data_IF_409486610192
#
_entry.id   IF_409486610192
#
_cell.length_a   1.000
_cell.length_b   1.000
_cell.length_c   1.000
_cell.angle_alpha   90.00
_cell.angle_beta   90.00
_cell.angle_gamma   90.00
#
_symmetry.space_group_name_H-M   'P 1'
#
loop_
_entity.id
_entity.type
_entity.pdbx_description
1 polymer ?
#
# COMPACT_ATOMS: atom_id res chain seq x y z
N UNK A 1 -6.47 -32.01 17.72
CA UNK A 1 -5.51 -30.95 16.84
C UNK A 1 -5.68 -31.47 15.50
N UNK A 2 -5.62 -32.69 14.53
CA UNK A 2 -5.75 -32.89 13.23
C UNK A 2 -7.23 -31.86 12.71
N UNK A 3 -8.27 -32.58 12.84
CA UNK A 3 -9.89 -31.25 12.97
C UNK A 3 -9.22 -30.16 12.59
N UNK A 4 -8.93 -29.29 13.55
CA UNK A 4 -8.30 -28.04 14.06
C UNK A 4 -7.69 -27.66 12.62
N UNK A 5 -6.75 -28.12 12.46
CA UNK A 5 -5.66 -27.80 11.23
C UNK A 5 -6.53 -28.17 9.71
N UNK A 6 -7.63 -28.82 10.05
CA UNK A 6 -8.09 -29.24 8.50
C UNK A 6 -9.21 -27.93 8.46
N UNK A 7 -9.60 -27.49 9.73
CA UNK A 7 -10.81 -26.54 9.58
C UNK A 7 -10.16 -24.88 9.01
N UNK A 8 -8.92 -24.98 9.90
CA UNK A 8 -8.19 -23.66 9.15
C UNK A 8 -7.74 -23.86 8.15
N UNK A 9 -7.01 -24.92 7.08
CA UNK A 9 -7.45 -25.42 5.64
C UNK A 9 -8.00 -24.85 4.67
N UNK A 10 -9.71 -25.44 5.38
CA UNK A 10 -10.66 -24.98 4.30
C UNK A 10 -11.38 -23.56 4.61
N UNK A 11 -10.93 -23.24 5.81
CA UNK A 11 -11.11 -21.54 6.27
C UNK A 11 -10.06 -20.32 4.90
N UNK A 12 -8.76 -21.19 5.19
CA UNK A 12 -7.81 -20.17 3.97
C UNK A 12 -8.24 -20.35 2.39
N UNK A 13 -8.72 -21.93 2.22
CA UNK A 13 -8.75 -22.12 0.75
C UNK A 13 -10.39 -21.49 0.64
N UNK A 14 -11.00 -20.94 1.42
CA UNK A 14 -12.22 -20.34 1.25
C UNK A 14 -12.06 -18.91 0.75
N UNK A 15 -11.31 -18.37 1.79
CA UNK A 15 -10.78 -16.96 1.61
C UNK A 15 -10.19 -16.67 0.29
N UNK A 16 -9.01 -17.89 -0.11
CA UNK A 16 -8.66 -17.61 -1.44
C UNK A 16 -9.43 -17.64 -2.41
N UNK A 17 -10.40 -18.16 -2.25
CA UNK A 17 -11.69 -18.86 -3.77
C UNK A 17 -11.78 -16.94 -4.05
N UNK A 18 -13.26 -17.01 -2.41
CA UNK A 18 -13.35 -15.86 -2.58
C UNK A 18 -12.74 -14.45 -3.22
N UNK A 19 -11.50 -14.16 -2.93
CA UNK A 19 -10.72 -13.39 -2.98
C UNK A 19 -10.49 -13.13 -4.78
N UNK A 20 -10.08 -14.46 -5.06
CA UNK A 20 -10.11 -14.84 -6.67
C UNK A 20 -11.27 -14.55 -6.89
N UNK A 21 -12.19 -14.77 -6.65
CA UNK A 21 -13.59 -14.79 -7.87
C UNK A 21 -13.92 -12.51 -7.25
N UNK A 22 -13.33 -12.20 -6.41
CA UNK A 22 -13.13 -10.98 -6.09
C UNK A 22 -12.95 -9.97 -7.72
N UNK A 23 -11.43 -10.59 -7.18
CA UNK A 23 -10.70 -9.96 -8.39
C UNK A 23 -10.59 -10.07 -9.71
N UNK A 24 -11.23 -11.89 -10.32
CA UNK A 24 -12.09 -11.53 -11.38
C UNK A 24 -12.93 -10.33 -11.89
N UNK A 25 -13.63 -10.16 -10.38
CA UNK A 25 -14.79 -9.44 -10.88
C UNK A 25 -14.66 -7.97 -11.16
N UNK A 26 -13.52 -7.77 -10.19
CA UNK A 26 -12.81 -6.68 -10.40
C UNK A 26 -12.18 -6.12 -11.83
N UNK A 27 -11.59 -7.54 -12.42
CA UNK A 27 -10.43 -7.19 -13.58
C UNK A 27 -11.96 -7.29 -14.89
N UNK A 28 -13.08 -7.80 -15.18
CA UNK A 28 -13.87 -7.75 -15.66
C UNK A 28 -14.67 -6.52 -15.74
N UNK A 29 -14.46 -5.90 -14.56
CA UNK A 29 -15.74 -4.07 -14.29
C UNK A 29 -14.39 -2.97 -14.85
N UNK A 30 -12.73 -3.65 -14.64
CA UNK A 30 -11.80 -2.62 -15.13
C UNK A 30 -12.05 -2.57 -16.77
N UNK A 31 -11.61 -3.72 -17.06
CA UNK A 31 -11.57 -4.11 -18.82
C UNK A 31 -12.92 -3.38 -19.36
N UNK A 32 -14.29 -3.67 -19.22
CA UNK A 32 -14.96 -3.17 -19.48
C UNK A 32 -14.98 -1.77 -20.10
N UNK A 33 -13.86 -0.77 -19.98
CA UNK A 33 -13.51 0.14 -20.37
C UNK A 33 -14.32 1.37 -19.98
N UNK A 34 -15.66 1.00 -19.36
CA UNK A 34 -16.51 2.48 -19.64
C UNK A 34 -15.84 2.86 -17.72
N UNK A 35 -15.00 2.59 -17.33
CA UNK A 35 -14.77 3.15 -15.60
C UNK A 35 -13.48 4.55 -15.57
N UNK A 36 -14.03 5.72 -15.47
CA UNK A 36 -12.59 6.84 -15.20
C UNK A 36 -11.55 5.63 -14.39
N UNK A 37 -10.54 6.47 -14.82
CA UNK A 37 -9.27 5.64 -13.95
C UNK A 37 -8.77 5.91 -12.27
N UNK A 38 -9.84 6.58 -11.77
CA UNK A 38 -10.11 6.45 -10.45
C UNK A 38 -10.73 5.19 -9.81
N UNK A 39 -11.62 4.91 -10.87
CA UNK A 39 -12.59 4.31 -10.00
C UNK A 39 -12.48 2.65 -10.16
N UNK A 40 -11.37 2.91 -11.25
CA UNK A 40 -10.14 1.42 -11.54
C UNK A 40 -9.74 1.37 -10.37
N UNK A 41 -9.18 1.92 -10.05
CA UNK A 41 -7.99 2.19 -8.58
C UNK A 41 -8.51 1.76 -7.55
N UNK A 42 -9.97 2.94 -7.56
CA UNK A 42 -11.18 2.14 -6.23
C UNK A 42 -11.27 0.56 -6.11
N UNK A 43 -11.88 0.31 -7.32
CA UNK A 43 -11.85 -0.96 -7.28
C UNK A 43 -10.75 -2.16 -7.10
N UNK A 44 -9.64 -1.88 -7.50
CA UNK A 44 -8.25 -2.34 -7.33
C UNK A 44 -7.88 -2.52 -5.46
N UNK A 45 -8.24 -1.29 -5.18
CA UNK A 45 -8.03 -1.36 -3.98
C UNK A 45 -9.32 -1.83 -2.73
N UNK A 46 -10.13 -2.42 -2.73
CA UNK A 46 -11.11 -2.67 -2.44
C UNK A 46 -10.51 -4.55 -2.73
N UNK A 47 -10.32 -5.00 -3.33
CA UNK A 47 -9.50 -6.30 -3.74
C UNK A 47 -8.42 -6.80 -3.03
N UNK A 48 -6.96 -5.34 -2.90
CA UNK A 48 -6.51 -5.27 -2.02
C UNK A 48 -6.84 -5.23 -0.95
N UNK A 49 -7.92 -4.25 -0.39
CA UNK A 49 -8.09 -4.33 0.98
C UNK A 49 -8.97 -5.71 1.42
N UNK A 50 -9.32 -6.66 0.61
CA UNK A 50 -9.67 -8.33 0.72
C UNK A 50 -8.75 -9.32 1.04
N UNK A 51 -7.95 -8.85 0.64
CA UNK A 51 -6.67 -9.69 0.65
C UNK A 51 -5.86 -9.74 1.51
N UNK A 52 -5.90 -8.34 2.47
CA UNK A 52 -4.91 -7.61 3.80
C UNK A 52 -6.10 -7.90 4.74
N UNK A 53 -6.91 -7.91 4.94
CA UNK A 53 -7.76 -7.73 5.77
C UNK A 53 -8.33 -9.12 6.21
N UNK A 54 -8.02 -9.68 7.37
CA UNK A 54 -8.19 -11.37 7.39
C UNK A 54 -9.74 -10.69 7.90
N UNK A 55 -10.86 -10.58 7.33
CA UNK A 55 -11.80 -10.15 8.59
C UNK A 55 -13.15 -11.05 8.37
N UNK A 56 -13.40 -12.08 8.96
CA UNK A 56 -14.46 -12.16 9.35
C UNK A 56 -14.30 -12.00 11.32
N UNK A 57 -14.49 -11.57 12.65
CA UNK A 57 -14.87 -12.16 13.56
C UNK A 57 -15.56 -13.30 13.25
N UNK A 58 -14.88 -14.33 14.34
CA UNK A 58 -15.40 -15.69 14.53
C UNK A 58 -16.42 -15.49 15.12
N UNK A 59 -17.55 -15.04 14.59
CA UNK A 59 -18.67 -15.20 15.42
C UNK A 59 -19.23 -16.14 15.81
N UNK A 60 -19.38 -15.28 17.90
CA UNK A 60 -19.41 -16.40 18.83
C UNK A 60 -20.63 -17.86 18.62
N UNK A 61 -21.30 -18.07 17.54
CA UNK A 61 -22.29 -19.03 17.56
C UNK A 61 -22.28 -19.79 16.49
N UNK A 62 -21.08 -20.71 16.77
CA UNK A 62 -20.71 -21.67 15.40
C UNK A 62 -22.06 -22.58 15.13
N UNK A 63 -22.68 -22.64 13.79
CA UNK A 63 -23.58 -23.75 13.88
C UNK A 63 -23.33 -25.25 14.66
N UNK A 64 -21.78 -25.43 14.39
CA UNK A 64 -21.11 -26.76 15.16
C UNK A 64 -21.60 -26.73 16.84
N UNK A 65 -21.64 -25.98 17.66
CA UNK A 65 -22.33 -25.71 19.00
C UNK A 65 -23.43 -26.06 19.29
N UNK A 66 -24.66 -25.89 18.24
CA UNK A 66 -25.41 -26.00 18.14
C UNK A 66 -26.19 -27.28 18.08
N UNK A 67 -25.32 -27.55 17.04
CA UNK A 67 -25.41 -29.66 16.80
C UNK A 67 -24.76 -30.03 17.63
N UNK A 68 -23.76 -29.50 18.48
CA UNK A 68 -23.12 -30.42 19.53
C UNK A 68 -24.09 -30.58 20.53
N UNK A 69 -24.53 -29.67 20.94
CA UNK A 69 -25.62 -29.00 21.88
C UNK A 69 -26.63 -30.19 22.04
N UNK A 70 -27.19 -30.22 20.75
CA UNK A 70 -28.28 -31.11 20.52
C UNK A 70 -28.46 -32.60 20.34
N UNK A 71 -27.00 -32.98 20.19
CA UNK A 71 -26.07 -34.29 20.12
C UNK A 71 -25.74 -34.95 21.49
N UNK A 72 -25.85 -33.82 22.68
CA UNK A 72 -25.46 -34.34 23.81
C UNK A 72 -26.63 -34.75 24.58
N UNK A 73 -27.97 -34.23 24.19
CA UNK A 73 -29.23 -34.75 24.79
C UNK A 73 -29.45 -35.98 24.40
N UNK A 74 -28.94 -37.04 23.83
CA UNK A 74 -29.07 -38.04 23.25
C UNK A 74 -28.34 -39.11 23.64
N UNK A 75 -27.44 -39.30 24.64
CA UNK A 75 -26.85 -40.11 25.71
C UNK A 75 -26.08 -40.26 27.24
N UNK A 76 -27.15 -40.44 28.02
CA UNK A 76 -27.07 -40.74 29.20
C UNK A 76 -25.31 -41.41 29.81
N UNK A 77 -25.42 -40.67 30.60
CA UNK A 77 -24.28 -41.56 32.01
C UNK A 77 -22.69 -41.69 32.37
N UNK A 78 -22.33 -41.24 33.79
CA UNK A 78 -21.58 -40.21 34.30
C UNK A 78 -20.25 -40.96 34.69
N UNK A 79 -19.60 -40.01 34.97
CA UNK A 79 -18.52 -39.51 35.70
C UNK A 79 -16.79 -40.62 35.30
N UNK A 80 -15.69 -39.66 35.55
CA UNK A 80 -14.53 -40.08 36.13
C UNK A 80 -13.88 -39.04 36.27
N UNK A 81 -14.00 -39.12 37.68
CA UNK A 81 -12.76 -38.24 38.70
C UNK A 81 -11.33 -38.24 37.95
N UNK A 82 -10.66 -37.52 37.89
CA UNK A 82 -9.08 -37.23 37.89
C UNK A 82 -8.23 -36.73 36.92
N UNK A 83 -8.07 -35.15 36.54
CA UNK A 83 -7.13 -34.85 35.96
C UNK A 83 -7.00 -33.28 36.67
N UNK A 84 -7.26 -33.08 38.24
CA UNK A 84 -6.54 -32.15 38.60
C UNK A 84 -5.20 -32.77 38.88
N UNK A 85 -4.17 -32.90 38.31
CA UNK A 85 -3.03 -31.90 38.64
C UNK A 85 -1.27 -32.15 37.83
N UNK A 86 -1.68 -31.72 36.74
CA UNK A 86 -0.68 -30.99 35.85
C UNK A 86 -0.80 -29.13 35.55
N UNK A 87 -0.98 -28.87 36.65
CA UNK A 87 -1.00 -27.47 36.28
C UNK A 87 0.05 -26.93 36.52
N UNK A 88 1.51 -26.87 35.93
CA UNK A 88 2.97 -26.16 36.36
C UNK A 88 3.78 -26.22 35.15
N UNK A 89 3.49 -24.73 34.34
CA UNK A 89 4.51 -24.52 33.15
C UNK A 89 4.51 -25.12 31.70
N UNK A 90 3.13 -25.74 31.19
CA UNK A 90 2.74 -25.53 30.19
C UNK A 90 2.44 -23.96 29.38
N UNK A 91 3.20 -23.14 28.72
CA UNK A 91 2.40 -22.25 28.10
C UNK A 91 1.49 -22.64 27.35
N UNK A 92 0.08 -22.06 27.79
CA UNK A 92 -1.00 -22.77 26.86
C UNK A 92 -1.13 -22.46 25.67
N UNK A 93 -1.09 -23.92 24.46
CA UNK A 93 -0.41 -23.64 23.16
C UNK A 93 -1.27 -22.26 22.55
N UNK A 94 -2.55 -22.03 23.25
CA UNK A 94 -3.21 -20.24 22.50
C UNK A 94 -1.80 -19.21 22.88
N UNK A 95 -1.23 -19.42 24.05
CA UNK A 95 -0.49 -18.24 24.19
C UNK A 95 1.04 -18.39 23.62
N UNK A 96 1.64 -19.36 22.93
CA UNK A 96 2.59 -19.61 21.78
C UNK A 96 2.31 -19.70 20.61
N UNK A 97 1.17 -19.74 20.18
CA UNK A 97 0.30 -19.32 18.87
C UNK A 97 0.54 -18.09 18.91
N UNK A 98 -0.11 -16.88 19.77
CA UNK A 98 0.15 -16.08 19.77
C UNK A 98 1.57 -14.79 19.50
N UNK A 99 2.39 -15.74 20.59
CA UNK A 99 3.77 -14.70 20.62
C UNK A 99 4.51 -15.34 18.54
N UNK A 100 4.49 -16.52 18.23
CA UNK A 100 4.54 -16.92 17.30
C UNK A 100 3.64 -15.44 16.19
N UNK A 101 2.51 -15.35 16.07
CA UNK A 101 1.94 -14.38 15.36
C UNK A 101 2.59 -13.15 15.25
N UNK A 102 2.68 -12.86 16.62
CA UNK A 102 2.77 -11.77 16.77
C UNK A 102 4.86 -11.30 16.30
N UNK A 103 5.39 -12.37 16.70
CA UNK A 103 6.90 -12.03 16.44
C UNK A 103 6.74 -12.07 14.76
N UNK A 104 6.01 -12.66 14.03
CA UNK A 104 5.92 -12.95 12.20
C UNK A 104 5.37 -11.00 11.96
N UNK A 105 4.52 -10.49 12.97
CA UNK A 105 3.79 -9.08 12.65
C UNK A 105 5.06 -8.29 13.13
N UNK A 106 5.73 -8.39 14.36
CA UNK A 106 6.40 -7.63 14.16
C UNK A 106 7.97 -7.25 12.90
N UNK A 107 8.77 -8.97 12.82
CA UNK A 107 8.85 -8.67 11.62
C UNK A 107 8.92 -8.12 10.70
N UNK A 108 7.71 -8.19 10.32
CA UNK A 108 6.68 -7.87 9.15
C UNK A 108 6.69 -6.29 9.41
N UNK A 109 6.12 -5.84 10.09
CA UNK A 109 6.00 -3.93 10.31
C UNK A 109 7.58 -3.79 10.28
N UNK A 110 8.35 -4.12 10.90
CA UNK A 110 10.50 -3.20 10.87
C UNK A 110 10.52 -3.65 9.43
N UNK A 111 10.47 -4.72 9.04
CA UNK A 111 10.41 -4.94 7.11
C UNK A 111 9.56 -4.02 6.34
N UNK A 112 8.43 -3.88 6.41
CA UNK A 112 7.30 -2.78 5.83
C UNK A 112 8.15 -1.02 6.50
N UNK A 113 8.47 -0.99 7.86
CA UNK A 113 8.19 0.81 7.75
C UNK A 113 9.93 0.70 7.61
N UNK A 114 11.14 -0.16 7.60
CA UNK A 114 12.45 0.09 6.94
C UNK A 114 12.41 0.36 5.58
N UNK A 115 12.01 -0.32 4.69
CA UNK A 115 11.82 -0.07 3.10
C UNK A 115 11.01 1.17 2.56
N UNK A 116 9.84 1.44 3.50
CA UNK A 116 9.26 2.85 3.42
C UNK A 116 10.26 4.29 4.03
N UNK A 117 10.63 3.79 5.03
CA UNK A 117 11.38 4.62 5.95
C UNK A 117 12.50 5.30 4.82
N UNK A 118 13.64 4.03 4.23
CA UNK A 118 14.47 4.85 3.44
C UNK A 118 14.18 5.24 1.99
N UNK A 119 12.81 4.94 1.73
CA UNK A 119 12.26 5.06 0.14
C UNK A 119 12.56 7.07 0.51
N UNK A 120 11.32 7.11 1.33
CA UNK A 120 11.10 8.70 2.05
C UNK A 120 11.79 9.28 2.55
N UNK A 121 13.03 9.01 2.91
CA UNK A 121 14.14 9.72 3.40
C UNK A 121 14.88 10.08 2.13
N UNK A 122 15.58 8.92 1.13
CA UNK A 122 15.80 9.53 -0.40
C UNK A 122 15.26 10.35 -0.65
N UNK A 123 13.64 10.14 -1.15
CA UNK A 123 13.05 11.44 -1.75
C UNK A 123 13.11 12.57 -1.18
N UNK A 124 12.71 12.28 0.48
CA UNK A 124 13.45 13.89 1.29
C UNK A 124 14.45 14.87 0.95
N UNK A 125 15.22 13.41 0.75
CA UNK A 125 16.86 14.45 1.00
C UNK A 125 16.98 15.00 -0.43
N UNK A 126 16.39 14.38 -1.77
CA UNK A 126 16.47 15.14 -3.23
C UNK A 126 15.79 15.72 -2.55
N UNK A 127 14.66 16.04 -2.53
CA UNK A 127 13.50 16.89 -2.22
C UNK A 127 14.32 18.65 -1.47
N UNK A 128 15.23 18.24 -0.01
CA UNK A 128 15.65 19.17 0.63
C UNK A 128 16.98 19.81 -0.35
N UNK A 129 17.76 18.90 -1.10
CA UNK A 129 18.47 19.03 -1.89
C UNK A 129 18.39 20.64 -2.79
N UNK A 130 16.55 19.77 -3.81
CA UNK A 130 16.45 20.56 -4.45
C UNK A 130 15.59 22.12 -3.84
N UNK A 131 15.24 22.15 -2.51
CA UNK A 131 14.85 23.37 -2.04
C UNK A 131 16.07 24.38 -1.75
N UNK A 132 17.12 23.80 -1.60
CA UNK A 132 18.52 24.52 -0.89
C UNK A 132 19.03 24.96 -2.70
N UNK A 133 18.29 24.56 -3.93
CA UNK A 133 19.19 24.33 -4.98
C UNK A 133 18.98 26.21 -5.65
N UNK A 134 19.88 26.99 -6.59
CA UNK A 134 19.47 28.07 -7.09
C UNK A 134 18.54 28.23 -7.71
N UNK A 135 17.82 29.23 -7.72
CA UNK A 135 15.99 29.51 -8.20
C UNK A 135 16.71 29.59 -9.95
N UNK A 136 15.93 29.50 -10.37
CA UNK A 136 15.66 29.64 -12.34
C UNK A 136 15.94 30.86 -12.47
N UNK A 137 16.32 31.41 -13.74
CA UNK A 137 16.21 32.97 -13.90
C UNK A 137 14.94 33.38 -13.98
N UNK A 138 14.58 34.64 -14.00
CA UNK A 138 13.37 34.82 -13.92
C UNK A 138 12.58 34.57 -15.34
N UNK A 139 13.37 34.89 -16.04
CA UNK A 139 12.57 34.12 -18.03
C UNK A 139 12.12 32.84 -17.64
N UNK A 140 12.51 32.24 -17.02
CA UNK A 140 12.27 30.36 -16.78
C UNK A 140 11.60 30.74 -16.24
N UNK A 141 11.54 31.19 -14.95
CA UNK A 141 10.28 30.93 -14.13
C UNK A 141 9.14 31.69 -14.81
N UNK A 142 8.94 33.21 -15.55
CA UNK A 142 7.88 33.30 -15.95
C UNK A 142 7.44 32.65 -16.86
N UNK A 143 8.57 31.94 -18.21
CA UNK A 143 7.64 30.76 -18.81
C UNK A 143 6.99 29.72 -18.11
N UNK A 144 7.41 29.46 -17.08
CA UNK A 144 6.78 27.83 -16.13
C UNK A 144 5.14 28.68 -15.75
N UNK A 145 5.29 29.96 -14.94
CA UNK A 145 4.03 30.14 -14.96
C UNK A 145 2.97 30.31 -15.66
N UNK A 146 3.58 30.92 -16.95
CA UNK A 146 2.16 30.93 -18.22
C UNK A 146 2.07 29.79 -18.34
N UNK A 147 3.39 28.56 -19.05
CA UNK A 147 2.75 27.02 -18.87
C UNK A 147 1.47 26.67 -17.94
N UNK A 148 1.72 26.74 -16.68
CA UNK A 148 1.13 26.26 -15.54
C UNK A 148 -0.19 26.74 -15.98
N UNK A 149 -0.55 27.91 -15.73
CA UNK A 149 -1.67 28.39 -16.47
C UNK A 149 -2.25 28.23 -17.42
N UNK A 150 -1.79 27.55 -18.90
CA UNK A 150 -2.38 26.93 -19.54
C UNK A 150 -2.81 25.44 -18.99
N UNK A 151 -1.98 25.24 -18.71
CA UNK A 151 -2.50 23.37 -17.77
C UNK A 151 -3.43 23.42 -16.49
N UNK A 152 -3.88 24.45 -16.13
CA UNK A 152 -4.68 24.82 -14.86
C UNK A 152 -3.96 23.84 -13.77
N UNK A 153 -2.61 24.69 -13.39
CA UNK A 153 -1.92 23.47 -12.48
C UNK A 153 -1.55 24.71 -11.74
N UNK A 154 -1.35 24.75 -9.96
CA UNK A 154 -0.63 25.51 -9.12
C UNK A 154 0.88 25.78 -9.89
N UNK A 155 1.45 26.80 -10.16
CA UNK A 155 2.87 26.97 -10.53
C UNK A 155 3.61 26.22 -9.69
N UNK A 156 4.71 25.15 -10.17
CA UNK A 156 5.63 24.69 -8.86
C UNK A 156 6.57 25.80 -8.76
N UNK A 157 7.53 25.72 -7.94
CA UNK A 157 9.18 26.16 -7.73
C UNK A 157 10.03 25.41 -8.83
N UNK A 158 10.78 26.23 -9.39
CA UNK A 158 11.61 26.13 -10.61
C UNK A 158 13.31 26.57 -9.71
N UNK A 159 14.08 25.11 -9.90
CA UNK A 159 15.08 25.52 -9.65
C UNK A 159 16.35 24.90 -10.19
N UNK A 160 17.53 25.21 -10.35
CA UNK A 160 18.50 24.68 -11.43
C UNK A 160 18.93 23.44 -10.81
N UNK A 161 19.03 22.37 -10.93
CA UNK A 161 19.63 21.14 -11.20
C UNK A 161 20.65 20.84 -11.36
N UNK A 162 21.32 19.78 -10.81
CA UNK A 162 22.31 18.97 -11.49
C UNK A 162 21.94 18.65 -13.11
N UNK A 163 23.21 19.25 -13.39
CA UNK A 163 23.00 19.03 -14.78
C UNK A 163 23.51 17.42 -15.49
N UNK A 164 23.56 16.64 -14.53
CA UNK A 164 23.60 15.13 -14.35
C UNK A 164 22.43 14.17 -15.15
N UNK A 165 21.15 15.17 -14.42
CA UNK A 165 19.90 14.31 -14.71
C UNK A 165 19.17 14.93 -15.75
N UNK A 166 18.20 14.76 -16.58
CA UNK A 166 17.26 15.58 -17.31
C UNK A 166 16.49 15.66 -15.92
N UNK A 167 15.94 17.12 -16.66
CA UNK A 167 14.38 17.36 -15.67
C UNK A 167 14.01 17.15 -15.08
N UNK A 168 13.31 16.90 -14.03
CA UNK A 168 12.57 16.07 -12.87
C UNK A 168 11.67 16.96 -12.32
N UNK A 169 10.72 16.21 -11.28
CA UNK A 169 9.72 16.74 -10.54
C UNK A 169 9.91 15.68 -9.03
N UNK A 170 10.43 16.98 -7.97
CA UNK A 170 10.13 16.17 -6.71
C UNK A 170 9.22 16.77 -5.68
N UNK A 171 8.91 15.98 -5.09
CA UNK A 171 7.45 16.64 -3.35
C UNK A 171 6.53 16.05 -4.00
N UNK A 172 5.65 15.66 -3.29
CA UNK A 172 3.78 14.90 -3.40
C UNK A 172 3.15 16.52 -3.40
N UNK A 173 3.27 17.08 -2.01
CA UNK A 173 2.09 18.36 -1.91
C UNK A 173 2.67 19.37 -2.50
N UNK A 174 3.85 19.71 -2.65
CA UNK A 174 4.87 21.69 -2.84
C UNK A 174 5.80 20.80 -4.32
N UNK A 175 5.39 20.26 -5.22
CA UNK A 175 6.29 20.02 -5.96
C UNK A 175 7.32 21.33 -6.46
N UNK A 176 8.52 20.56 -6.77
CA UNK A 176 9.63 21.66 -7.48
C UNK A 176 9.99 20.51 -8.72
N UNK A 177 10.21 21.82 -9.64
CA UNK A 177 10.89 20.92 -11.30
C UNK A 177 12.35 21.32 -10.84
N UNK A 178 13.05 20.67 -10.81
CA UNK A 178 14.77 20.95 -11.28
C UNK A 178 14.86 20.82 -12.90
N UNK A 179 15.55 21.52 -13.38
CA UNK A 179 15.97 21.35 -15.18
C UNK A 179 17.33 21.65 -14.86
N UNK A 180 18.32 20.87 -15.67
CA UNK A 180 19.80 21.20 -15.79
C UNK A 180 19.97 22.25 -16.49
N UNK A 181 21.09 22.88 -16.43
CA UNK A 181 21.26 24.36 -16.59
C UNK A 181 21.45 24.72 -18.18
N UNK A 182 21.84 23.29 -18.91
CA UNK A 182 21.94 23.40 -20.23
C UNK A 182 20.79 23.30 -21.32
N UNK A 183 19.23 23.11 -20.38
CA UNK A 183 18.21 23.47 -21.01
C UNK A 183 17.88 25.01 -21.02
N UNK A 184 18.26 25.75 -19.74
CA UNK A 184 18.19 27.01 -19.92
C UNK A 184 18.56 27.81 -21.34
N UNK A 185 19.54 27.48 -21.75
CA UNK A 185 19.84 27.96 -22.66
C UNK A 185 19.00 27.62 -24.26
N UNK A 186 18.46 26.82 -24.25
CA UNK A 186 17.17 26.56 -25.43
C UNK A 186 16.08 26.72 -25.28
N UNK A 187 15.14 27.72 -24.99
CA UNK A 187 13.73 28.24 -25.11
C UNK A 187 12.71 27.03 -25.73
N UNK A 188 12.98 26.44 -26.73
CA UNK A 188 12.19 25.32 -27.40
C UNK A 188 12.27 24.20 -26.67
N UNK A 189 13.18 23.57 -26.41
CA UNK A 189 13.91 22.99 -25.41
C UNK A 189 13.29 22.60 -23.76
N UNK A 190 13.64 23.86 -23.22
CA UNK A 190 12.80 24.06 -22.02
C UNK A 190 11.40 24.12 -22.18
N UNK A 191 10.51 24.58 -22.75
CA UNK A 191 9.39 24.43 -23.00
C UNK A 191 8.53 23.09 -23.22
N UNK A 192 9.04 22.32 -24.07
CA UNK A 192 8.49 21.17 -24.02
C UNK A 192 9.09 20.66 -22.84
N UNK A 193 10.66 20.44 -22.29
CA UNK A 193 10.73 20.13 -20.79
C UNK A 193 9.68 20.28 -19.47
N UNK A 194 9.33 21.83 -19.43
CA UNK A 194 8.46 22.39 -18.90
C UNK A 194 6.89 21.78 -18.83
N UNK A 195 6.55 21.38 -20.26
CA UNK A 195 5.47 21.19 -20.53
C UNK A 195 5.01 19.47 -20.20
N UNK A 196 6.27 18.47 -20.15
CA UNK A 196 6.40 16.95 -19.69
C UNK A 196 6.24 17.00 -18.73
N UNK A 197 7.06 18.26 -17.32
CA UNK A 197 6.77 18.10 -16.04
C UNK A 197 5.95 18.34 -15.75
N UNK A 198 5.08 19.61 -16.44
CA UNK A 198 4.07 19.71 -15.43
C UNK A 198 2.91 19.26 -15.65
N UNK A 199 2.74 18.21 -17.09
CA UNK A 199 1.81 17.58 -16.78
C UNK A 199 1.85 16.28 -15.55
N UNK A 200 3.15 15.68 -15.36
CA UNK A 200 3.35 14.62 -14.40
C UNK A 200 2.89 15.68 -13.06
N UNK A 201 2.94 16.93 -12.91
CA UNK A 201 2.18 17.42 -11.63
C UNK A 201 0.58 17.72 -11.78
N UNK A 202 0.60 17.13 -12.98
CA UNK A 202 -1.09 17.41 -13.14
C UNK A 202 -1.90 16.10 -12.77
N UNK A 203 -1.13 15.15 -13.14
CA UNK A 203 -1.79 13.42 -13.22
C UNK A 203 -1.06 13.41 -11.27
N UNK A 204 0.06 14.31 -10.57
CA UNK A 204 0.27 13.67 -9.41
C UNK A 204 0.76 12.32 -9.62
N UNK A 205 2.12 12.44 -10.38
CA UNK A 205 2.89 10.87 -10.54
C UNK A 205 3.37 10.50 -9.41
N UNK A 206 3.80 11.94 -8.26
CA UNK A 206 4.42 11.60 -7.36
C UNK A 206 3.47 11.07 -6.19
N UNK A 207 2.40 11.32 -5.93
CA UNK A 207 1.13 10.55 -5.39
C UNK A 207 1.14 9.00 -5.93
N UNK A 208 1.14 8.78 -7.17
CA UNK A 208 0.97 7.26 -7.47
C UNK A 208 2.09 6.91 -6.91
N UNK A 209 3.30 7.11 -7.13
CA UNK A 209 4.75 6.16 -6.68
C UNK A 209 4.75 6.49 -5.07
N UNK A 210 4.06 6.86 -4.40
CA UNK A 210 4.13 6.38 -3.24
C UNK A 210 3.12 5.58 -2.40
N UNK A 211 2.11 5.18 -3.61
CA UNK A 211 1.10 4.35 -3.17
C UNK A 211 1.86 2.86 -3.51
N UNK A 212 2.20 3.09 -4.97
CA UNK A 212 3.13 1.60 -5.25
C UNK A 212 3.68 1.72 -4.25
N UNK A 213 5.02 2.05 -3.81
CA UNK A 213 5.80 2.16 -2.64
C UNK A 213 5.40 1.63 -1.50
N UNK A 214 4.08 1.68 -1.23
CA UNK A 214 3.44 1.19 -0.09
C UNK A 214 3.25 0.29 -0.36
N UNK A 215 2.24 -0.06 -1.17
CA UNK A 215 2.21 -1.81 -2.00
C UNK A 215 3.01 -2.29 -1.73
N UNK A 216 4.39 -1.89 -2.53
CA UNK A 216 5.37 -2.96 -3.09
C UNK A 216 5.83 -3.31 -1.35
N UNK A 217 6.16 -2.24 -0.65
CA UNK A 217 6.87 -2.29 1.19
C UNK A 217 5.35 -3.10 1.81
N UNK A 218 4.07 -3.33 1.45
CA UNK A 218 3.73 -4.07 2.56
C UNK A 218 3.31 -5.48 2.21
N UNK A 219 3.99 -6.13 0.40
CA UNK A 219 3.56 -7.37 0.32
C UNK A 219 4.67 -8.16 -0.13
N UNK A 220 5.94 -7.01 -0.80
CA UNK A 220 6.81 -7.89 -1.78
C UNK A 220 8.65 -7.52 -0.68
N UNK A 221 8.56 -5.99 -0.14
CA UNK A 221 9.95 -5.71 0.65
C UNK A 221 11.08 -5.28 -0.74
N UNK A 222 10.92 -5.77 -1.62
CA UNK A 222 11.98 -5.52 -2.45
C UNK A 222 11.94 -3.51 -3.44
#
# INVERSE_FOLDING_TARGET
>A
MIATIESAVTALAMMAVQGTLLALVALVLTRGGGLRPAWQAAVWLVVLAKFVLPWGPTMPWSLADVFAHLGDDAGGGPLVLGHAKAAATAASPALASAVGWIAIAVVWLTGTAFVLGRALHADRATARAARGGYPAPATAQQLLHQLARRVRVRAPRLVVGDPSFGPYVVGVFRPIIAVPAALLADQALLRAALLHELAHVRRRDALGRLIQLAAVAAFWWW
#
